data_IF_563289580005
#
_entry.id   IF_563289580005
#
_cell.length_a   1.000
_cell.length_b   1.000
_cell.length_c   1.000
_cell.angle_alpha   90.00
_cell.angle_beta   90.00
_cell.angle_gamma   90.00
#
_symmetry.space_group_name_H-M   'P 1'
#
loop_
_entity.id
_entity.type
_entity.pdbx_description
1 polymer ?
#
# COMPACT_ATOMS: atom_id res chain seq x y z
N UNK A 1 -24.91 80.21 -29.79
CA UNK A 1 -23.68 80.43 -28.56
C UNK A 1 -23.19 79.40 -27.92
N UNK A 2 -22.03 79.11 -27.38
CA UNK A 2 -20.97 78.26 -27.87
C UNK A 2 -21.83 77.23 -25.87
N UNK A 3 -21.06 76.34 -26.57
CA UNK A 3 -20.73 75.67 -24.89
C UNK A 3 -20.07 73.97 -25.79
N UNK A 4 -18.97 73.52 -25.69
CA UNK A 4 -18.48 71.77 -25.63
C UNK A 4 -18.40 71.24 -24.16
N UNK A 5 -18.42 70.21 -24.02
CA UNK A 5 -18.10 69.83 -22.77
C UNK A 5 -18.44 68.03 -22.70
N UNK A 6 -17.52 66.84 -23.28
CA UNK A 6 -16.31 66.29 -22.94
C UNK A 6 -16.80 65.41 -21.52
N UNK A 7 -16.78 63.99 -21.88
CA UNK A 7 -15.88 63.10 -21.21
C UNK A 7 -17.39 62.09 -20.51
N UNK A 8 -17.23 60.99 -20.55
CA UNK A 8 -16.81 59.94 -20.01
C UNK A 8 -17.08 58.30 -20.58
N UNK A 9 -15.57 57.87 -21.44
CA UNK A 9 -15.85 56.59 -21.48
C UNK A 9 -15.16 55.38 -20.33
N UNK A 10 -16.42 55.06 -19.90
CA UNK A 10 -16.09 53.90 -19.10
C UNK A 10 -15.43 52.39 -19.41
N UNK A 11 -14.50 52.98 -18.97
CA UNK A 11 -13.50 51.22 -19.25
C UNK A 11 -13.95 50.23 -18.11
N UNK A 12 -14.71 49.15 -18.46
CA UNK A 12 -15.41 48.08 -18.03
C UNK A 12 -13.81 46.98 -18.09
N UNK A 13 -13.29 47.12 -16.62
CA UNK A 13 -12.04 46.29 -16.56
C UNK A 13 -12.65 44.95 -15.78
N UNK A 14 -13.33 44.00 -16.61
CA UNK A 14 -13.35 42.34 -16.17
C UNK A 14 -12.64 42.08 -15.39
N UNK A 15 -12.77 42.11 -14.11
CA UNK A 15 -11.82 41.00 -13.67
C UNK A 15 -12.08 39.55 -13.59
N UNK A 16 -11.04 38.74 -14.47
CA UNK A 16 -11.50 37.55 -14.40
C UNK A 16 -11.05 36.59 -13.51
N UNK A 17 -11.86 36.38 -12.45
CA UNK A 17 -11.23 35.42 -11.37
C UNK A 17 -10.54 34.20 -11.95
N UNK A 18 -9.14 33.43 -11.92
CA UNK A 18 -8.74 32.60 -12.32
C UNK A 18 -9.41 31.68 -10.58
N UNK A 19 -10.27 31.06 -10.64
CA UNK A 19 -10.77 30.17 -9.77
C UNK A 19 -9.52 28.80 -10.08
N UNK A 20 -8.39 28.64 -8.70
CA UNK A 20 -7.23 27.93 -8.63
C UNK A 20 -8.22 26.56 -8.04
N UNK A 21 -8.56 25.13 -8.81
CA UNK A 21 -8.81 24.46 -8.20
C UNK A 21 -8.23 24.14 -6.92
N UNK A 22 -9.51 23.89 -5.82
CA UNK A 22 -8.40 23.74 -4.31
C UNK A 22 -7.92 21.78 -4.66
N UNK A 23 -6.47 22.13 -4.49
CA UNK A 23 -5.97 20.78 -5.17
C UNK A 23 -6.42 20.15 -3.03
N UNK A 24 -7.47 19.48 -3.51
CA UNK A 24 -8.21 18.14 -2.47
C UNK A 24 -6.64 17.77 -1.95
N UNK A 25 -6.35 17.70 -0.65
CA UNK A 25 -5.06 16.69 -0.17
C UNK A 25 -5.13 15.43 -0.14
N UNK A 26 -4.53 14.57 -0.95
CA UNK A 26 -4.76 12.95 -1.04
C UNK A 26 -5.48 12.54 0.80
N UNK A 27 -5.98 11.76 0.56
CA UNK A 27 -6.89 10.94 1.76
C UNK A 27 -5.84 10.29 2.79
N UNK A 28 -5.52 10.73 3.52
CA UNK A 28 -4.75 10.19 4.51
C UNK A 28 -4.43 8.32 4.75
N UNK A 29 -3.33 8.43 4.33
CA UNK A 29 -3.04 7.04 4.00
C UNK A 29 -2.85 6.01 5.82
N UNK A 30 -4.41 5.39 5.30
CA UNK A 30 -4.74 4.56 6.85
C UNK A 30 -3.67 3.24 6.26
N UNK A 31 -3.22 2.24 7.81
CA UNK A 31 -2.45 1.00 7.67
C UNK A 31 -3.94 0.29 6.88
N UNK A 32 -2.99 -0.65 5.95
CA UNK A 32 -4.22 -1.81 5.51
C UNK A 32 -5.00 -2.56 6.16
N UNK A 33 -6.30 -2.54 6.30
CA UNK A 33 -7.35 -3.41 7.32
C UNK A 33 -6.66 -4.42 7.78
N UNK A 34 -6.84 -4.86 8.63
CA UNK A 34 -7.00 -6.61 9.15
C UNK A 34 -7.70 -7.53 8.73
N UNK A 35 -7.81 -8.49 7.96
CA UNK A 35 -8.47 -9.25 7.52
C UNK A 35 -8.29 -10.25 6.44
N UNK A 36 -9.06 -10.67 5.84
CA UNK A 36 -8.58 -11.86 4.97
C UNK A 36 -9.00 -10.96 3.60
N UNK A 37 -7.84 -11.26 2.29
CA UNK A 37 -8.17 -10.84 0.98
C UNK A 37 -8.08 -11.55 0.43
N UNK A 38 -9.00 -11.80 -0.89
CA UNK A 38 -8.73 -12.09 -2.40
C UNK A 38 -7.05 -11.61 -2.79
N UNK A 39 -6.19 -12.38 -3.60
CA UNK A 39 -4.85 -12.11 -4.42
C UNK A 39 -5.68 -13.01 -5.71
N UNK A 40 -5.13 -11.90 -6.05
CA UNK A 40 -5.68 -12.03 -7.62
C UNK A 40 -4.38 -11.49 -8.85
N UNK A 41 -4.50 -12.62 -9.61
CA UNK A 41 -2.87 -11.93 -10.39
C UNK A 41 -3.19 -12.85 -12.22
N UNK A 42 -3.40 -12.37 -13.04
CA UNK A 42 -2.83 -13.20 -14.04
C UNK A 42 -2.35 -14.55 -14.38
N UNK A 43 -2.65 -15.30 -14.74
CA UNK A 43 -1.55 -16.50 -14.73
C UNK A 43 -0.99 -17.11 -13.57
N UNK A 44 -2.10 -16.74 -12.98
CA UNK A 44 -1.61 -17.77 -11.04
C UNK A 44 -3.57 -17.79 -10.26
N UNK A 45 -2.86 -18.64 -10.34
CA UNK A 45 -4.00 -19.61 -9.34
C UNK A 45 -4.78 -18.42 -7.85
N UNK A 46 -5.86 -18.53 -7.70
CA UNK A 46 -6.39 -17.17 -6.57
C UNK A 46 -5.74 -17.73 -5.22
N UNK A 47 -5.31 -17.02 -4.45
CA UNK A 47 -5.08 -16.85 -3.07
C UNK A 47 -5.57 -16.35 -2.14
N UNK A 48 -5.42 -16.50 -1.27
CA UNK A 48 -6.30 -15.29 -0.26
C UNK A 48 -4.69 -15.08 1.14
N UNK A 49 -4.89 -13.75 0.97
CA UNK A 49 -4.07 -12.85 2.36
C UNK A 49 -4.58 -12.65 3.40
N UNK A 50 -3.92 -13.26 4.82
CA UNK A 50 -4.59 -12.57 5.65
C UNK A 50 -3.02 -12.00 6.06
N UNK A 51 -3.81 -10.83 5.92
CA UNK A 51 -2.94 -9.35 6.67
C UNK A 51 -3.59 -8.81 8.34
N UNK A 52 -2.26 -8.59 8.78
CA UNK A 52 -2.55 -8.24 10.31
C UNK A 52 -1.06 -7.36 10.14
N UNK A 53 -1.71 -5.58 10.65
CA UNK A 53 -1.00 -4.39 10.91
C UNK A 53 -0.48 -4.48 12.42
N UNK A 54 0.73 -4.34 12.87
CA UNK A 54 1.14 -3.63 14.13
C UNK A 54 2.07 -2.26 13.39
N UNK A 55 1.53 -1.44 14.57
CA UNK A 55 2.79 -0.39 14.54
C UNK A 55 2.72 0.00 16.27
N UNK A 56 4.15 0.22 16.02
CA UNK A 56 5.18 0.69 17.84
C UNK A 56 5.47 1.55 17.26
N UNK A 57 5.52 2.97 18.81
CA UNK A 57 6.05 4.16 18.99
C UNK A 57 7.85 3.51 19.56
N UNK A 58 8.72 4.36 18.90
CA UNK A 58 9.87 4.22 18.96
C UNK A 58 10.30 4.08 20.65
N UNK A 59 9.32 4.88 21.73
CA UNK A 59 9.25 5.47 23.14
C UNK A 59 9.06 4.54 23.87
N UNK A 60 8.55 3.33 23.69
CA UNK A 60 7.47 2.24 24.21
C UNK A 60 6.23 2.63 24.53
N UNK A 61 5.56 3.74 24.49
CA UNK A 61 4.25 4.23 24.16
C UNK A 61 3.21 3.63 23.19
N UNK A 62 2.57 2.82 23.79
CA UNK A 62 0.75 2.54 22.50
C UNK A 62 -0.01 3.30 21.81
N UNK A 63 0.54 5.09 22.20
CA UNK A 63 -0.04 5.47 21.63
C UNK A 63 0.05 6.91 21.02
N UNK A 64 0.50 6.60 19.41
CA UNK A 64 0.47 7.14 18.69
C UNK A 64 -0.40 8.42 18.10
N UNK A 65 -0.27 9.99 17.86
CA UNK A 65 -1.51 10.69 17.81
C UNK A 65 -2.24 10.78 16.52
N UNK A 66 -1.28 10.49 15.36
CA UNK A 66 -2.23 10.31 14.41
C UNK A 66 -1.22 8.79 13.33
N UNK A 67 -2.31 7.72 13.12
CA UNK A 67 -1.56 6.56 12.39
C UNK A 67 -1.76 6.86 10.89
N UNK A 68 -2.73 7.55 10.36
CA UNK A 68 -2.96 8.54 9.17
C UNK A 68 -1.49 9.00 8.11
N UNK A 69 -0.36 9.28 8.99
CA UNK A 69 0.76 10.16 8.66
C UNK A 69 1.55 8.94 8.21
N UNK A 70 2.28 9.29 6.87
CA UNK A 70 3.18 7.90 6.23
C UNK A 70 4.57 8.26 6.84
N UNK A 71 4.74 9.10 7.64
CA UNK A 71 6.32 9.14 8.32
C UNK A 71 6.02 8.24 9.07
N UNK A 72 5.47 8.13 9.97
CA UNK A 72 5.00 7.66 11.33
C UNK A 72 4.98 5.72 10.94
N UNK A 73 4.11 5.88 10.07
CA UNK A 73 3.88 4.14 9.51
C UNK A 73 5.16 3.60 8.72
N UNK A 74 5.52 4.47 7.77
CA UNK A 74 7.34 3.96 7.58
C UNK A 74 7.96 3.50 8.63
N UNK A 75 8.27 4.27 9.75
CA UNK A 75 8.96 3.91 10.93
C UNK A 75 8.29 3.09 11.61
N UNK A 76 7.14 2.78 11.74
CA UNK A 76 6.84 2.55 13.32
C UNK A 76 5.91 1.44 12.70
N UNK A 77 5.74 1.05 11.51
CA UNK A 77 4.55 -0.11 11.39
C UNK A 77 5.12 -1.09 10.38
N UNK A 78 4.61 -2.27 10.62
CA UNK A 78 4.90 -3.37 9.76
C UNK A 78 3.55 -4.57 9.74
N UNK A 79 3.31 -4.46 8.57
CA UNK A 79 1.97 -5.58 7.69
C UNK A 79 2.67 -7.25 7.84
N UNK A 80 1.82 -7.89 8.48
CA UNK A 80 2.12 -9.44 8.54
C UNK A 80 1.48 -10.01 7.42
N UNK A 81 1.88 -10.35 6.35
CA UNK A 81 1.05 -10.84 5.10
C UNK A 81 1.18 -12.42 5.64
N UNK A 82 0.38 -13.40 5.47
CA UNK A 82 0.24 -14.64 5.44
C UNK A 82 -0.74 -15.22 4.02
N UNK A 83 -0.17 -15.82 2.92
CA UNK A 83 -1.18 -16.35 1.86
C UNK A 83 -1.00 -17.61 1.53
N UNK A 84 -2.42 -18.11 1.66
CA UNK A 84 -2.72 -19.91 1.61
C UNK A 84 -3.31 -19.65 -0.50
N UNK A 85 -3.36 -20.73 -0.65
CA UNK A 85 -3.96 -21.45 -1.74
C UNK A 85 -4.97 -22.74 -1.65
N UNK A 86 -5.80 -23.17 -2.09
CA UNK A 86 -6.13 -24.49 -1.79
C UNK A 86 -5.18 -25.40 -1.98
N UNK A 87 -4.25 -25.60 -2.94
CA UNK A 87 -3.35 -26.40 -2.95
C UNK A 87 -1.39 -26.28 -3.09
N UNK A 88 -1.45 -26.84 -1.59
CA UNK A 88 -0.08 -26.08 -0.64
C UNK A 88 1.10 -26.93 -1.74
N UNK A 89 1.05 -27.79 -2.59
CA UNK A 89 2.21 -28.55 -2.91
C UNK A 89 2.17 -28.47 -4.38
N UNK A 90 0.98 -27.73 -5.16
CA UNK A 90 0.83 -27.34 -6.22
C UNK A 90 2.72 -26.34 -6.85
N UNK A 91 2.92 -26.90 -7.90
CA UNK A 91 3.93 -26.06 -8.42
C UNK A 91 4.07 -24.59 -8.55
N UNK A 92 3.10 -23.81 -8.96
CA UNK A 92 2.53 -22.44 -9.08
C UNK A 92 2.00 -22.51 -8.09
N UNK A 93 1.04 -23.08 -7.35
CA UNK A 93 0.19 -22.46 -5.96
C UNK A 93 1.30 -22.47 -5.10
N UNK A 94 2.44 -23.09 -4.65
CA UNK A 94 3.63 -23.13 -3.68
C UNK A 94 4.63 -21.91 -3.81
N UNK A 95 4.34 -20.86 -5.13
CA UNK A 95 5.06 -19.81 -5.20
C UNK A 95 4.27 -18.50 -4.67
N UNK A 96 2.84 -19.15 -4.33
CA UNK A 96 1.52 -18.10 -3.32
C UNK A 96 1.58 -18.37 -1.68
N UNK A 97 2.17 -19.44 -1.17
CA UNK A 97 2.02 -19.79 -0.13
C UNK A 97 2.96 -18.94 0.36
N UNK A 98 2.71 -17.88 0.59
CA UNK A 98 4.26 -16.80 1.04
C UNK A 98 3.67 -16.24 2.13
N UNK A 99 4.90 -16.46 3.27
CA UNK A 99 4.56 -14.99 4.57
C UNK A 99 5.58 -14.07 4.43
N UNK A 100 5.05 -13.16 4.88
CA UNK A 100 6.30 -12.19 5.06
C UNK A 100 5.96 -10.87 6.04
N UNK A 101 6.86 -10.65 6.54
CA UNK A 101 6.64 -8.86 6.73
C UNK A 101 6.33 -7.57 5.82
N UNK A 102 5.42 -7.24 5.62
CA UNK A 102 5.67 -6.26 4.62
C UNK A 102 5.81 -4.52 5.45
N UNK A 103 6.80 -3.89 5.22
CA UNK A 103 7.32 -2.28 5.25
C UNK A 103 6.87 -1.47 4.59
N UNK A 104 6.41 -0.27 5.02
CA UNK A 104 6.12 0.67 3.91
C UNK A 104 6.96 1.68 3.62
N UNK A 105 7.73 1.63 2.49
CA UNK A 105 8.14 2.42 1.41
C UNK A 105 7.70 3.15 -0.08
N UNK A 106 8.03 4.40 0.31
CA UNK A 106 7.36 5.36 -0.96
C UNK A 106 5.70 4.93 -1.19
N UNK A 107 5.08 4.87 -0.10
CA UNK A 107 3.70 4.65 -0.47
C UNK A 107 3.49 3.18 -0.38
N UNK A 108 4.27 2.45 -0.88
CA UNK A 108 3.86 1.22 -0.87
C UNK A 108 4.05 -0.21 0.36
N UNK A 109 3.38 -1.21 0.76
CA UNK A 109 3.80 -1.90 1.35
C UNK A 109 4.06 -2.81 1.01
N UNK A 110 5.72 -3.24 1.50
CA UNK A 110 6.60 -4.42 0.49
C UNK A 110 6.86 -5.38 1.20
N UNK A 111 6.90 -6.52 0.82
CA UNK A 111 7.61 -7.51 1.32
C UNK A 111 8.07 -8.25 0.29
N UNK A 112 9.34 -9.31 0.35
CA UNK A 112 10.36 -10.06 -0.56
C UNK A 112 10.32 -11.54 -0.14
N UNK A 113 10.18 -12.76 -1.02
CA UNK A 113 10.43 -13.73 -0.93
C UNK A 113 11.61 -14.55 -1.58
N UNK A 114 12.17 -15.12 -1.32
CA UNK A 114 13.33 -16.15 -1.82
C UNK A 114 12.85 -17.71 -2.20
N UNK A 115 12.41 -17.54 -3.34
CA UNK A 115 12.00 -19.60 -3.45
C UNK A 115 13.31 -20.09 -4.08
N UNK A 116 13.53 -21.37 -3.57
CA UNK A 116 14.86 -22.27 -4.18
C UNK A 116 14.43 -22.92 -5.54
N UNK A 117 13.26 -22.88 -5.87
CA UNK A 117 13.14 -23.45 -7.16
C UNK A 117 11.68 -23.39 -7.67
N UNK A 118 12.05 -21.76 -8.19
CA UNK A 118 10.25 -20.81 -8.56
C UNK A 118 10.16 -20.64 -9.89
N UNK A 119 11.90 -21.25 -10.78
CA UNK A 119 11.75 -21.07 -12.18
C UNK A 119 12.20 -22.22 -12.92
N UNK A 120 11.58 -22.85 -14.23
CA UNK A 120 12.19 -24.39 -14.60
C UNK A 120 13.09 -23.80 -16.08
N UNK A 121 14.30 -24.06 -15.88
CA UNK A 121 15.08 -23.99 -17.23
C UNK A 121 14.92 -24.92 -18.15
N UNK A 122 15.10 -24.20 -19.66
CA UNK A 122 15.01 -25.23 -20.96
C UNK A 122 15.57 -26.67 -20.59
N UNK A 123 16.54 -26.74 -19.75
CA UNK A 123 16.71 -28.37 -19.63
C UNK A 123 16.11 -28.72 -18.18
N UNK A 124 15.28 -28.44 -17.97
CA UNK A 124 14.29 -28.98 -16.78
C UNK A 124 15.13 -28.72 -15.60
N UNK A 125 15.86 -28.28 -15.15
CA UNK A 125 16.49 -27.69 -13.56
C UNK A 125 15.48 -26.95 -13.51
N UNK A 126 15.45 -26.93 -11.68
CA UNK A 126 14.92 -25.54 -10.97
C UNK A 126 15.83 -24.74 -10.19
N UNK A 127 15.70 -23.39 -10.85
CA UNK A 127 16.47 -22.28 -10.65
C UNK A 127 15.36 -21.61 -9.49
N UNK A 128 16.35 -20.73 -8.37
CA UNK A 128 15.89 -19.52 -7.61
C UNK A 128 15.34 -18.68 -8.22
N UNK A 129 14.43 -18.40 -7.41
CA UNK A 129 14.14 -16.89 -8.05
C UNK A 129 13.37 -16.08 -6.87
N UNK A 130 13.27 -14.62 -6.83
CA UNK A 130 13.18 -13.53 -5.66
C UNK A 130 11.99 -13.36 -5.73
N UNK A 131 10.66 -13.20 -5.52
CA UNK A 131 9.50 -12.29 -5.09
C UNK A 131 9.36 -11.28 -4.71
N UNK A 132 9.15 -9.92 -4.75
CA UNK A 132 8.81 -8.63 -4.14
C UNK A 132 7.31 -8.15 -4.46
N UNK A 133 6.68 -8.06 -3.15
CA UNK A 133 5.45 -7.50 -3.64
C UNK A 133 5.17 -6.28 -3.05
N UNK A 134 4.36 -5.71 -3.53
CA UNK A 134 4.34 -3.93 -3.12
C UNK A 134 2.88 -3.98 -3.56
N UNK A 135 2.47 -3.16 -2.43
CA UNK A 135 0.96 -2.79 -3.20
C UNK A 135 0.21 -1.60 -2.03
N UNK A 136 -0.61 -0.84 -2.62
CA UNK A 136 -1.03 0.30 -1.91
C UNK A 136 -2.29 -0.08 -1.19
N UNK A 137 -2.35 -0.05 -0.37
CA UNK A 137 -3.36 -0.26 1.02
C UNK A 137 -4.54 0.15 0.80
N UNK A 138 -5.01 1.53 -0.02
CA UNK A 138 -5.93 2.08 -0.54
C UNK A 138 -6.49 1.80 -1.73
N UNK A 139 -6.11 1.95 -2.95
CA UNK A 139 -5.85 1.07 -4.48
C UNK A 139 -6.34 -0.65 -3.90
N UNK A 140 -5.79 -1.03 -3.13
CA UNK A 140 -5.68 -2.59 -3.06
C UNK A 140 -4.91 -2.72 -4.01
N UNK A 141 -4.21 -2.25 -4.89
CA UNK A 141 -3.70 -2.79 -6.21
C UNK A 141 -2.00 -3.01 -5.81
N UNK A 142 -1.56 -3.66 -6.93
CA UNK A 142 0.09 -4.08 -6.33
C UNK A 142 1.06 -4.76 -7.99
N UNK A 143 1.90 -4.45 -7.69
CA UNK A 143 2.59 -5.42 -8.31
C UNK A 143 3.58 -6.12 -8.11
N UNK A 144 3.81 -7.60 -8.17
CA UNK A 144 4.35 -8.48 -7.95
C UNK A 144 5.56 -8.46 -8.62
N UNK A 145 7.22 -8.34 -8.94
CA UNK A 145 8.14 -8.50 -9.34
C UNK A 145 8.69 -9.64 -9.05
N UNK A 146 9.28 -10.61 -10.08
CA UNK A 146 10.03 -12.07 -10.00
C UNK A 146 11.37 -11.84 -10.71
N UNK A 147 12.65 -11.89 -9.32
CA UNK A 147 13.98 -11.47 -10.26
C UNK A 147 14.36 -12.86 -10.39
N UNK A 148 15.52 -13.50 -11.27
CA UNK A 148 16.12 -14.59 -11.46
C UNK A 148 17.24 -14.36 -12.18
N UNK A 149 18.19 -14.90 -11.82
CA UNK A 149 19.84 -14.93 -12.10
C UNK A 149 19.86 -15.28 -13.42
N UNK A 150 21.26 -15.71 -14.24
CA UNK A 150 21.58 -16.63 -15.28
C UNK A 150 21.99 -17.69 -15.34
N UNK A 151 21.45 -18.79 -14.19
CA UNK A 151 21.48 -19.78 -14.09
C UNK A 151 21.24 -20.87 -14.92
N UNK A 152 20.09 -20.12 -15.80
CA UNK A 152 18.91 -20.82 -17.10
C UNK A 152 19.68 -20.60 -18.21
N UNK A 153 21.34 -20.13 -18.23
CA UNK A 153 21.83 -20.27 -19.18
C UNK A 153 21.20 -18.53 -20.40
N UNK A 154 20.25 -17.88 -20.06
CA UNK A 154 19.69 -16.27 -20.21
C UNK A 154 20.20 -15.57 -19.31
N UNK A 155 20.58 -14.53 -19.95
CA UNK A 155 20.89 -13.18 -19.17
C UNK A 155 19.96 -13.05 -17.70
N UNK A 156 20.24 -12.93 -16.57
CA UNK A 156 19.10 -12.11 -15.39
C UNK A 156 18.15 -11.52 -15.79
N UNK A 157 16.96 -11.68 -15.04
CA UNK A 157 16.36 -10.33 -15.59
C UNK A 157 14.95 -10.43 -14.43
N UNK A 158 14.26 -9.70 -14.70
CA UNK A 158 12.88 -9.58 -13.92
C UNK A 158 11.51 -9.50 -14.74
N UNK A 159 10.66 -9.88 -14.28
CA UNK A 159 9.48 -9.41 -14.46
C UNK A 159 8.27 -9.05 -13.61
N UNK A 160 7.39 -8.06 -14.17
CA UNK A 160 6.51 -7.20 -12.81
C UNK A 160 5.10 -7.57 -13.59
N UNK A 161 4.27 -7.98 -12.66
CA UNK A 161 3.21 -8.74 -12.81
C UNK A 161 1.83 -7.83 -12.07
N UNK A 162 1.05 -6.93 -12.49
CA UNK A 162 0.08 -6.04 -11.44
C UNK A 162 -0.82 -7.43 -10.77
N UNK A 163 -1.27 -7.27 -10.00
CA UNK A 163 -2.21 -7.76 -9.11
C UNK A 163 -3.01 -7.12 -8.49
N UNK A 164 -4.23 -7.45 -7.88
CA UNK A 164 -5.28 -7.22 -6.90
C UNK A 164 -5.51 -7.78 -5.98
N UNK A 165 -6.37 -6.87 -4.63
CA UNK A 165 -6.54 -7.76 -3.40
C UNK A 165 -7.96 -7.06 -3.37
N UNK A 166 -8.75 -7.97 -2.67
CA UNK A 166 -10.26 -7.66 -2.35
C UNK A 166 -10.40 -8.22 -1.00
N UNK A 167 -10.81 -7.09 -0.09
CA UNK A 167 -11.52 -7.39 1.13
C UNK A 167 -12.14 -8.17 1.44
N UNK A 168 -12.47 -9.50 2.01
CA UNK A 168 -13.57 -10.22 1.77
C UNK A 168 -13.99 -10.76 3.09
N UNK A 169 -13.25 -10.59 4.31
CA UNK A 169 -13.81 -10.74 5.76
C UNK A 169 -12.71 -9.50 6.70
N UNK A 170 -13.13 -8.73 7.36
CA UNK A 170 -12.51 -7.84 8.41
C UNK A 170 -12.28 -8.52 9.54
N UNK A 171 -10.99 -8.66 9.88
CA UNK A 171 -10.49 -9.61 11.20
C UNK A 171 -10.94 -9.29 12.14
N UNK A 172 -12.00 -9.50 13.31
CA UNK A 172 -12.31 -8.89 14.53
C UNK A 172 -11.43 -9.63 15.90
N UNK A 173 -11.14 -8.02 16.39
CA UNK A 173 -11.65 -7.18 16.34
C UNK A 173 -10.84 -5.92 15.39
N UNK A 174 -11.83 -5.54 14.72
CA UNK A 174 -11.01 -4.50 13.91
C UNK A 174 -10.01 -3.47 13.84
N UNK A 175 -9.31 -3.00 13.09
CA UNK A 175 -7.81 -2.04 13.37
C UNK A 175 -8.56 -0.97 13.87
N UNK A 176 -9.45 0.11 14.01
CA UNK A 176 -10.15 0.90 14.67
C UNK A 176 -10.09 0.39 15.42
N UNK A 177 -10.28 -0.39 16.44
CA UNK A 177 -10.38 -0.68 18.12
C UNK A 177 -9.08 -0.66 18.40
N UNK A 178 -8.19 -1.14 17.42
CA UNK A 178 -6.34 -1.41 17.97
C UNK A 178 -5.68 0.05 17.54
N UNK A 179 -5.83 0.65 17.01
CA UNK A 179 -5.55 2.03 16.64
C UNK A 179 -6.44 3.52 16.64
N UNK A 180 -6.60 3.98 17.41
CA UNK A 180 -8.16 4.82 17.56
C UNK A 180 -7.14 5.96 16.39
N UNK A 181 -8.05 6.35 15.80
CA UNK A 181 -7.30 7.51 14.71
C UNK A 181 -7.49 8.54 15.65
N UNK A 182 -7.52 9.14 16.41
CA UNK A 182 -6.94 10.56 17.23
C UNK A 182 -7.33 10.13 19.21
N UNK A 183 -5.71 9.88 19.25
CA UNK A 183 -5.17 10.32 20.47
C UNK A 183 -5.31 11.86 21.22
N UNK A 184 -6.32 11.54 21.88
CA UNK A 184 -5.90 13.12 22.27
C UNK A 184 -5.56 13.35 23.60
N UNK A 185 -4.05 14.00 23.62
CA UNK A 185 -3.08 13.87 24.53
C UNK A 185 -3.95 15.52 25.19
N UNK A 186 -4.52 15.07 26.96
CA UNK A 186 -4.74 15.64 27.59
C UNK A 186 -3.68 15.90 28.15
N UNK A 187 -3.02 16.63 28.99
CA UNK A 187 -1.77 17.04 29.78
C UNK A 187 -2.27 16.68 31.21
N UNK A 188 -1.53 15.48 31.07
CA UNK A 188 -0.94 14.99 32.84
C UNK A 188 -2.36 13.56 32.88
N UNK A 189 -2.57 13.24 31.91
CA UNK A 189 -3.29 11.49 31.90
C UNK A 189 -2.72 10.34 31.18
N UNK A 190 -3.54 9.33 31.43
CA UNK A 190 -2.77 8.33 30.75
C UNK A 190 -4.18 8.69 29.35
N UNK A 191 -3.30 8.01 28.40
CA UNK A 191 -4.05 8.41 27.14
C UNK A 191 -5.41 7.30 27.19
N UNK A 192 -6.60 8.66 27.05
CA UNK A 192 -8.01 7.86 26.37
C UNK A 192 -7.97 7.95 24.97
N UNK A 193 -7.44 7.10 24.40
CA UNK A 193 -7.92 6.07 22.93
C UNK A 193 -9.15 6.07 22.84
N UNK A 194 -10.07 6.79 21.71
CA UNK A 194 -11.51 6.92 21.72
C UNK A 194 -11.75 6.87 20.29
#
# INVERSE_FOLDING_TARGET
MRFRYLAAVGALVAAVCATVPAHAEPPPLIPIADGNYDFIQEGMPPAVWEISTVCIQVNGTRAQQDYSDINIQSMGCSSRVTSRTDNKLGEVEGLLNTAGDARLAGGLWTFTNNWSSGRVCPDGRKVPVTDTFAYDARALTGIRTTLWGDECGTPAGMTKVPFTLRLRELRDPPVVHRFPDTCNYLVGRPSICS
#
